data_IF_827752435751
#
_entry.id   IF_827752435751
#
_cell.length_a   1.000
_cell.length_b   1.000
_cell.length_c   1.000
_cell.angle_alpha   90.00
_cell.angle_beta   90.00
_cell.angle_gamma   90.00
#
_symmetry.space_group_name_H-M   'P 1'
#
loop_
_entity.id
_entity.type
_entity.pdbx_description
1 polymer ?
#
# COMPACT_ATOMS: atom_id res chain seq x y z
N UNK A 1 -2.08 -12.62 44.24
CA UNK A 1 -2.55 -12.44 42.80
C UNK A 1 -3.26 -10.96 42.67
N UNK A 2 -2.61 -10.50 41.40
CA UNK A 2 -2.63 -9.04 41.05
C UNK A 2 -4.23 -9.02 40.42
N UNK A 3 -5.86 -8.21 40.90
CA UNK A 3 -6.62 -8.36 40.36
C UNK A 3 -6.46 -7.63 39.03
N UNK A 4 -6.73 -8.24 37.65
CA UNK A 4 -7.00 -7.44 36.52
C UNK A 4 -8.01 -6.36 36.65
N UNK A 5 -7.70 -4.92 36.50
CA UNK A 5 -8.75 -4.09 37.17
C UNK A 5 -8.74 -3.72 35.27
N UNK A 6 -10.14 -4.00 34.73
CA UNK A 6 -10.35 -3.10 33.28
C UNK A 6 -10.12 -2.05 32.85
N UNK A 7 -9.11 -1.69 31.88
CA UNK A 7 -9.37 -0.49 31.75
C UNK A 7 -10.30 -0.31 31.08
N UNK A 8 -11.01 1.74 31.36
CA UNK A 8 -12.07 1.89 30.53
C UNK A 8 -11.62 2.21 29.22
N UNK A 9 -12.92 1.64 28.23
CA UNK A 9 -12.03 1.82 26.70
C UNK A 9 -12.15 4.06 26.48
N UNK A 10 -11.33 4.11 26.07
CA UNK A 10 -10.81 5.59 25.36
C UNK A 10 -12.55 6.32 25.07
N UNK A 11 -13.22 7.11 25.87
CA UNK A 11 -14.27 7.67 24.75
C UNK A 11 -14.47 7.35 23.55
N UNK A 12 -15.43 6.13 23.30
CA UNK A 12 -15.20 6.26 21.48
C UNK A 12 -15.37 4.87 21.39
N UNK A 13 -17.16 4.39 21.13
CA UNK A 13 -17.75 2.97 21.82
C UNK A 13 -16.54 1.73 21.11
N UNK A 14 -16.55 0.94 22.08
CA UNK A 14 -16.09 -0.37 21.93
C UNK A 14 -16.12 -1.00 20.44
N UNK A 15 -17.33 -0.64 19.43
CA UNK A 15 -18.06 -0.67 18.22
C UNK A 15 -17.69 0.51 17.39
N UNK A 16 -16.93 1.65 17.30
CA UNK A 16 -16.48 2.47 16.48
C UNK A 16 -14.60 1.73 16.72
N UNK A 17 -14.02 1.27 17.34
CA UNK A 17 -13.06 0.78 17.43
C UNK A 17 -12.62 -0.58 16.75
N UNK A 18 -13.73 -1.43 16.67
CA UNK A 18 -14.23 -2.69 16.15
C UNK A 18 -14.67 -2.56 15.08
N UNK A 19 -15.20 -0.95 14.45
CA UNK A 19 -15.91 -0.70 13.17
C UNK A 19 -14.75 -0.31 12.56
N UNK A 20 -13.90 0.82 12.75
CA UNK A 20 -12.92 1.01 12.20
C UNK A 20 -11.46 -0.26 12.02
N UNK A 21 -11.86 -0.93 12.60
CA UNK A 21 -10.79 -2.41 12.90
C UNK A 21 -10.97 -3.42 11.83
N UNK A 22 -12.82 -3.14 11.24
CA UNK A 22 -13.43 -4.54 10.43
C UNK A 22 -13.35 -3.03 9.38
N UNK A 23 -13.49 -2.49 9.30
CA UNK A 23 -13.51 -1.47 7.95
C UNK A 23 -11.99 -1.84 7.04
N UNK A 24 -10.96 -1.63 8.44
CA UNK A 24 -9.70 -2.07 8.13
C UNK A 24 -9.38 -3.70 7.56
N UNK A 25 -10.06 -4.24 7.73
CA UNK A 25 -9.69 -6.06 7.39
C UNK A 25 -10.52 -6.63 5.97
N UNK A 26 -11.04 -5.97 5.69
CA UNK A 26 -11.43 -7.07 4.58
C UNK A 26 -11.89 -5.87 3.06
N UNK A 27 -11.09 -4.76 2.53
CA UNK A 27 -11.72 -4.33 1.11
C UNK A 27 -10.39 -4.83 0.47
N UNK A 28 -10.39 -6.05 -0.26
CA UNK A 28 -9.23 -6.37 -1.27
C UNK A 28 -9.78 -5.60 -2.43
N UNK A 29 -8.42 -4.49 -2.97
CA UNK A 29 -8.45 -4.16 -4.23
C UNK A 29 -7.98 -4.41 -5.34
N UNK A 30 -8.44 -4.43 -6.69
CA UNK A 30 -8.21 -4.94 -7.73
C UNK A 30 -6.77 -3.26 -7.39
N UNK A 31 -5.68 -3.37 -7.95
CA UNK A 31 -4.48 -2.86 -8.32
C UNK A 31 -4.29 -2.90 -9.80
N UNK A 32 -3.71 -1.30 -9.84
CA UNK A 32 -3.11 -1.44 -11.75
C UNK A 32 -1.73 -0.39 -11.42
N UNK A 33 -0.45 -0.98 -11.62
CA UNK A 33 0.53 -0.14 -10.87
C UNK A 33 1.48 -0.13 -13.00
N UNK A 34 2.25 0.97 -13.44
CA UNK A 34 3.31 0.78 -14.34
C UNK A 34 4.48 1.28 -13.59
N UNK A 35 5.37 -0.11 -14.06
CA UNK A 35 6.67 0.32 -13.91
C UNK A 35 7.53 0.28 -14.91
N UNK A 36 8.36 1.46 -14.46
CA UNK A 36 9.45 2.10 -15.75
C UNK A 36 10.82 1.01 -15.47
N UNK A 37 10.39 -0.15 -15.50
CA UNK A 37 11.58 -1.32 -15.97
C UNK A 37 10.86 -2.49 -16.95
N UNK A 38 12.01 -3.59 -17.09
CA UNK A 38 11.63 -4.36 -17.86
C UNK A 38 10.81 -5.90 -17.05
N UNK A 39 9.79 -6.48 -17.63
CA UNK A 39 9.05 -7.54 -16.33
C UNK A 39 10.39 -8.38 -15.54
N UNK A 40 11.20 -8.70 -16.31
CA UNK A 40 12.28 -9.72 -15.23
C UNK A 40 12.85 -8.70 -13.99
N UNK A 41 13.28 -7.42 -14.29
CA UNK A 41 13.56 -6.63 -13.25
C UNK A 41 12.58 -7.02 -12.19
N UNK A 42 11.39 -5.94 -12.89
CA UNK A 42 10.29 -5.93 -11.70
C UNK A 42 9.51 -7.94 -10.89
N UNK A 43 9.65 -8.19 -11.54
CA UNK A 43 9.83 -9.76 -11.38
C UNK A 43 10.51 -10.23 -9.91
N UNK A 44 11.67 -9.88 -10.13
CA UNK A 44 13.31 -9.87 -9.13
C UNK A 44 12.23 -9.06 -7.58
N UNK A 45 11.49 -8.25 -7.78
CA UNK A 45 11.22 -7.03 -6.80
C UNK A 45 10.02 -7.18 -5.87
N UNK A 46 9.42 -7.62 -6.71
CA UNK A 46 7.81 -7.42 -6.50
C UNK A 46 7.41 -8.75 -5.56
N UNK A 47 6.83 -8.84 -4.84
CA UNK A 47 6.82 -10.16 -4.19
C UNK A 47 5.15 -10.75 -4.81
N UNK A 48 5.39 -11.89 -5.10
CA UNK A 48 4.40 -12.91 -5.62
C UNK A 48 2.89 -12.88 -5.56
N UNK A 49 2.37 -12.60 -4.72
CA UNK A 49 1.17 -12.08 -3.82
C UNK A 49 0.55 -10.95 -4.28
N UNK A 50 1.21 -10.28 -5.21
CA UNK A 50 0.18 -9.14 -5.65
C UNK A 50 0.57 -9.05 -7.10
N UNK A 51 0.70 -10.63 -7.26
CA UNK A 51 0.59 -10.59 -9.19
C UNK A 51 1.73 -10.73 -9.94
N UNK A 52 1.98 -11.21 -10.75
CA UNK A 52 3.00 -11.83 -11.95
C UNK A 52 2.72 -9.97 -12.72
N UNK A 53 3.78 -8.96 -12.72
CA UNK A 53 3.94 -8.27 -13.69
C UNK A 53 3.81 -9.08 -14.81
N UNK A 54 3.39 -8.16 -16.49
CA UNK A 54 3.23 -8.06 -17.52
C UNK A 54 4.09 -7.38 -18.36
N UNK A 55 4.84 -7.57 -19.66
CA UNK A 55 5.38 -6.76 -20.21
C UNK A 55 4.07 -5.85 -20.81
N UNK A 56 5.04 -5.05 -21.08
CA UNK A 56 3.94 -3.57 -21.89
C UNK A 56 5.02 -3.25 -22.96
N UNK A 57 6.08 -4.17 -23.09
CA UNK A 57 6.91 -3.14 -24.55
C UNK A 57 8.10 -2.10 -23.90
N UNK A 58 8.65 -1.48 -24.57
CA UNK A 58 10.12 -0.42 -24.40
C UNK A 58 10.03 -0.58 -22.91
N UNK A 59 10.86 -1.42 -22.82
CA UNK A 59 11.46 -1.61 -20.80
C UNK A 59 10.82 -1.23 -19.84
N UNK A 60 8.63 -1.05 -20.21
CA UNK A 60 8.33 -1.46 -19.21
C UNK A 60 7.46 -2.55 -18.71
N UNK A 61 6.33 -2.58 -17.65
CA UNK A 61 5.83 -3.63 -17.64
C UNK A 61 4.56 -3.17 -16.59
N UNK A 62 3.51 -3.54 -16.73
CA UNK A 62 2.27 -3.68 -15.80
C UNK A 62 1.97 -4.52 -15.09
N UNK A 63 1.79 -4.35 -13.38
CA UNK A 63 1.52 -5.80 -12.25
C UNK A 63 -0.18 -5.16 -12.36
N UNK A 64 -0.91 -6.00 -11.87
CA UNK A 64 -2.20 -6.23 -11.82
C UNK A 64 -2.61 -7.18 -11.35
N UNK A 65 -3.37 -7.40 -9.86
CA UNK A 65 -3.73 -8.23 -8.86
C UNK A 65 -4.66 -7.85 -7.91
N UNK A 66 -5.39 -8.44 -7.16
CA UNK A 66 -6.24 -8.43 -6.38
C UNK A 66 -4.92 -8.69 -4.43
N UNK A 67 -5.60 -7.46 -3.78
CA UNK A 67 -4.61 -6.94 -2.89
C UNK A 67 -5.10 -7.16 -1.76
N UNK A 68 -4.83 -7.09 -0.63
CA UNK A 68 -5.86 -7.33 0.88
C UNK A 68 -5.40 -6.24 1.90
N UNK A 69 -4.09 -5.59 1.74
CA UNK A 69 -3.23 -5.41 2.63
C UNK A 69 -3.80 -3.51 2.84
N UNK A 70 -3.14 -2.37 4.04
CA UNK A 70 -3.76 -1.33 3.67
C UNK A 70 -2.78 -0.53 2.63
N UNK A 71 -3.62 0.27 2.08
CA UNK A 71 -3.07 1.05 0.52
C UNK A 71 -1.73 1.82 1.19
N UNK A 72 -1.37 2.00 2.70
CA UNK A 72 -0.69 2.37 2.78
C UNK A 72 0.78 1.63 2.80
N UNK A 73 0.20 0.73 3.89
CA UNK A 73 1.38 -0.15 3.33
C UNK A 73 1.82 -0.89 1.74
N UNK A 74 1.00 -0.54 1.30
CA UNK A 74 1.06 -1.32 -0.61
C UNK A 74 2.10 0.07 -1.10
N UNK A 75 1.77 1.43 -0.31
CA UNK A 75 2.46 2.01 -1.12
C UNK A 75 4.30 2.37 -0.86
N UNK A 76 4.47 1.91 0.39
CA UNK A 76 5.74 1.64 0.70
C UNK A 76 6.46 0.68 0.28
N UNK A 77 5.40 -0.57 -0.03
CA UNK A 77 6.29 -1.83 -0.70
C UNK A 77 6.69 -1.39 -1.88
N UNK A 78 6.25 -0.72 -2.88
CA UNK A 78 6.20 -0.15 -3.92
C UNK A 78 7.42 0.60 -3.76
N UNK A 79 7.15 2.04 -3.08
CA UNK A 79 8.42 2.23 -2.62
C UNK A 79 9.60 1.79 -2.60
N UNK A 80 9.85 0.91 -2.13
CA UNK A 80 10.99 -0.46 -1.56
C UNK A 80 10.69 -1.11 -2.54
N UNK A 81 10.46 -1.03 -4.05
CA UNK A 81 11.25 -1.42 -5.22
C UNK A 81 12.39 -0.97 -5.75
N UNK A 82 12.61 0.42 -5.33
CA UNK A 82 13.73 1.17 -6.12
C UNK A 82 13.36 1.44 -7.76
N UNK A 83 12.43 0.84 -8.20
CA UNK A 83 11.69 1.31 -9.61
C UNK A 83 11.03 2.33 -10.16
N UNK A 84 11.05 3.52 -10.67
CA UNK A 84 10.25 4.27 -10.72
C UNK A 84 8.90 3.48 -11.28
N UNK A 85 7.83 4.38 -11.14
CA UNK A 85 6.50 3.65 -10.77
C UNK A 85 5.30 4.38 -10.96
N UNK A 86 4.48 4.09 -11.27
CA UNK A 86 2.82 4.49 -11.74
C UNK A 86 1.61 3.94 -10.90
N UNK A 87 1.06 4.63 -10.01
CA UNK A 87 -0.20 3.76 -9.77
C UNK A 87 -1.64 4.36 -10.22
N UNK A 88 -2.39 3.61 -10.90
CA UNK A 88 -3.23 3.79 -12.03
C UNK A 88 -4.17 3.39 -11.07
N UNK A 89 -4.67 2.78 -10.26
CA UNK A 89 -6.18 1.90 -9.37
C UNK A 89 -5.51 1.28 -8.45
N UNK A 90 -5.83 1.24 -6.91
CA UNK A 90 -6.98 2.39 -6.88
C UNK A 90 -6.72 3.61 -6.53
N UNK A 91 -7.79 4.42 -6.48
CA UNK A 91 -8.08 5.64 -6.11
C UNK A 91 -7.25 6.51 -4.84
N UNK A 92 -7.74 5.06 -3.89
CA UNK A 92 -6.85 5.54 -2.29
C UNK A 92 -5.28 5.19 -2.64
N UNK A 93 -4.69 3.81 -3.25
CA UNK A 93 -3.23 3.90 -3.30
C UNK A 93 -2.85 5.01 -4.16
N UNK A 94 -2.96 5.62 -5.01
CA UNK A 94 -2.64 7.01 -5.84
C UNK A 94 -2.77 7.81 -4.34
N UNK A 95 -3.42 8.52 -3.45
CA UNK A 95 -3.93 9.24 -2.78
C UNK A 95 -2.60 8.74 -1.79
N UNK A 96 -2.06 7.83 -1.59
CA UNK A 96 -1.02 6.92 -0.06
C UNK A 96 0.00 7.12 -0.93
N UNK A 97 0.37 7.04 -1.80
CA UNK A 97 1.43 6.76 -2.24
C UNK A 97 1.92 8.50 -3.16
N UNK A 98 1.09 9.76 -3.11
CA UNK A 98 1.14 10.51 -3.12
C UNK A 98 1.50 11.39 -1.68
N UNK A 99 0.61 10.82 -0.73
CA UNK A 99 1.07 11.56 0.35
C UNK A 99 2.63 10.73 1.18
N UNK A 100 2.96 9.45 0.79
CA UNK A 100 4.40 9.13 1.16
C UNK A 100 5.02 9.90 0.85
N UNK A 101 5.04 9.99 -0.91
CA UNK A 101 6.08 10.94 -1.49
C UNK A 101 6.12 12.11 -1.11
N UNK A 102 5.19 13.27 -0.86
CA UNK A 102 5.23 14.57 0.16
C UNK A 102 5.61 14.11 1.39
N UNK A 103 5.62 13.58 2.08
CA UNK A 103 6.62 12.95 3.56
C UNK A 103 8.15 13.07 3.18
N UNK A 104 8.32 12.16 2.43
CA UNK A 104 9.70 12.30 1.93
C UNK A 104 10.24 13.24 1.34
N UNK A 105 9.78 13.96 0.60
CA UNK A 105 10.13 15.08 0.15
C UNK A 105 10.47 16.92 1.09
N UNK A 106 9.29 16.33 2.37
CA UNK A 106 9.51 17.43 3.31
C UNK A 106 10.48 16.69 4.02
N UNK A 107 10.77 15.83 4.56
CA UNK A 107 11.56 15.17 5.43
C UNK A 107 13.07 15.30 5.02
N UNK A 108 13.34 16.03 3.42
CA UNK A 108 14.81 16.18 3.28
C UNK A 108 14.37 18.03 2.81
N UNK A 109 13.76 18.81 3.52
CA UNK A 109 13.67 19.97 3.55
C UNK A 109 13.12 20.70 2.60
N UNK A 110 12.76 20.03 1.28
CA UNK A 110 12.06 20.55 0.53
C UNK A 110 10.41 20.98 0.67
N UNK A 111 10.52 21.98 -0.10
CA UNK A 111 8.99 22.78 -0.94
C UNK A 111 8.46 21.81 -1.81
#
# INVERSE_FOLDING_TARGET
GARFAPRELPTGSAAEYLRQSMYRRQETYEIAVTFEADVTVVRARVPAWMGVPEPLGEGRCRLRGTVGDAVEWLAVRLAMTGVEFRVEEPAELVSAVRELGGRLVRATGGV
#
